data_IF_875623694517
#
_entry.id   IF_875623694517
#
_cell.length_a   1.000
_cell.length_b   1.000
_cell.length_c   1.000
_cell.angle_alpha   90.00
_cell.angle_beta   90.00
_cell.angle_gamma   90.00
#
_symmetry.space_group_name_H-M   'P 1'
#
loop_
_entity.id
_entity.type
_entity.pdbx_description
1 polymer ?
#
# COMPACT_ATOMS: atom_id res chain seq x y z
N UNK A 1 2.24 -7.56 -18.48
CA UNK A 1 1.10 -7.28 -17.97
C UNK A 1 -0.25 -6.47 -18.50
N UNK A 2 -0.12 -5.55 -18.94
CA UNK A 2 -1.59 -4.65 -19.16
C UNK A 2 -2.53 -5.70 -20.48
N UNK A 3 -1.33 -6.20 -21.34
CA UNK A 3 -2.65 -7.09 -22.55
C UNK A 3 -3.10 -8.27 -21.33
N UNK A 4 -2.62 -8.83 -20.60
CA UNK A 4 -2.78 -9.76 -19.84
C UNK A 4 -4.40 -9.90 -18.77
N UNK A 5 -4.34 -8.41 -18.55
CA UNK A 5 -5.41 -7.94 -17.43
C UNK A 5 -6.46 -6.81 -18.08
N UNK A 6 -6.90 -7.07 -19.54
CA UNK A 6 -7.19 -5.97 -20.62
C UNK A 6 -9.19 -6.00 -20.02
N UNK A 7 -9.52 -6.94 -19.92
CA UNK A 7 -10.83 -7.03 -19.54
C UNK A 7 -10.89 -6.95 -18.27
N UNK A 8 -10.46 -7.28 -17.34
CA UNK A 8 -10.92 -6.82 -15.91
C UNK A 8 -10.72 -5.33 -15.78
N UNK A 9 -9.78 -4.65 -16.08
CA UNK A 9 -9.22 -3.12 -16.39
C UNK A 9 -10.81 -2.72 -17.36
N UNK A 10 -10.92 -3.10 -18.37
CA UNK A 10 -12.50 -2.69 -19.35
C UNK A 10 -13.41 -2.39 -18.72
N UNK A 11 -14.09 -3.69 -17.27
CA UNK A 11 -14.70 -3.73 -16.66
C UNK A 11 -14.82 -3.76 -15.11
N UNK A 12 -14.50 -3.52 -14.57
CA UNK A 12 -14.01 -3.59 -12.68
C UNK A 12 -15.79 -4.07 -12.35
N UNK A 13 -15.35 -5.40 -11.61
CA UNK A 13 -16.64 -6.10 -10.75
C UNK A 13 -17.36 -4.55 -10.09
N UNK A 14 -16.54 -3.79 -9.49
CA UNK A 14 -17.29 -2.50 -8.72
C UNK A 14 -17.59 -1.16 -9.73
N UNK A 15 -17.75 -1.33 -11.12
CA UNK A 15 -18.55 -0.53 -11.39
C UNK A 15 -17.37 0.33 -11.74
N UNK A 16 -17.03 0.95 -11.23
CA UNK A 16 -15.89 2.36 -11.46
C UNK A 16 -14.73 2.12 -9.83
N UNK A 17 -14.86 1.04 -9.14
CA UNK A 17 -13.66 1.05 -8.39
C UNK A 17 -12.86 -0.96 -8.56
N UNK A 18 -11.81 -0.78 -8.45
CA UNK A 18 -10.73 -2.08 -8.40
C UNK A 18 -10.86 -2.37 -6.86
N UNK A 19 -11.00 -3.73 -6.61
CA UNK A 19 -10.56 -4.54 -5.21
C UNK A 19 -9.19 -4.30 -5.11
N UNK A 20 -8.59 -4.27 -4.08
CA UNK A 20 -7.35 -4.27 -3.64
C UNK A 20 -7.10 -5.82 -3.65
N UNK A 21 -7.49 -6.91 -4.00
CA UNK A 21 -7.31 -8.07 -4.49
C UNK A 21 -7.57 -8.26 -5.91
N UNK A 22 -7.68 -7.45 -6.79
CA UNK A 22 -7.83 -7.13 -8.46
C UNK A 22 -6.75 -8.07 -9.03
N UNK A 23 -6.68 -8.87 -9.92
CA UNK A 23 -5.78 -9.89 -10.42
C UNK A 23 -4.41 -9.23 -11.18
N UNK A 24 -4.82 -7.75 -11.85
CA UNK A 24 -3.43 -6.82 -11.67
C UNK A 24 -2.72 -6.47 -10.53
N UNK A 25 -3.04 -6.45 -9.47
CA UNK A 25 -2.27 -5.70 -8.49
C UNK A 25 -1.62 -6.90 -7.78
N UNK A 26 -1.34 -8.09 -8.49
CA UNK A 26 -0.49 -9.07 -7.96
C UNK A 26 0.86 -9.04 -7.24
N UNK A 27 1.33 -9.87 -6.51
CA UNK A 27 2.74 -9.65 -6.73
C UNK A 27 4.17 -9.61 -6.99
N UNK A 28 4.19 -9.69 -8.53
CA UNK A 28 5.00 -8.94 -9.62
C UNK A 28 4.85 -7.69 -9.58
N UNK A 29 3.43 -6.82 -9.52
CA UNK A 29 3.36 -5.95 -9.71
C UNK A 29 3.88 -4.94 -8.93
N UNK A 30 3.27 -5.70 -6.98
CA UNK A 30 3.80 -5.01 -6.06
C UNK A 30 5.42 -4.73 -6.14
N UNK A 31 6.22 -5.98 -6.26
CA UNK A 31 7.27 -5.92 -6.24
C UNK A 31 8.19 -4.94 -7.17
N UNK A 32 7.69 -4.96 -8.20
CA UNK A 32 8.07 -3.67 -9.46
C UNK A 32 7.93 -2.71 -8.65
N UNK A 33 6.57 -2.25 -8.51
CA UNK A 33 6.52 -1.18 -7.96
C UNK A 33 7.13 -0.48 -7.00
N UNK A 34 7.47 -1.01 -5.69
CA UNK A 34 8.37 -1.35 -4.44
C UNK A 34 9.77 -0.79 -5.22
N UNK A 35 10.24 -1.81 -6.12
CA UNK A 35 11.69 -1.66 -6.67
C UNK A 35 11.66 -0.17 -7.51
N UNK A 36 10.68 0.45 -8.12
CA UNK A 36 10.76 1.79 -8.31
C UNK A 36 10.75 2.76 -7.54
N UNK A 37 9.74 2.83 -6.33
CA UNK A 37 9.87 3.77 -5.14
C UNK A 37 11.37 3.75 -4.53
N UNK A 38 11.66 2.42 -4.17
CA UNK A 38 13.12 2.34 -3.69
C UNK A 38 14.10 3.24 -3.76
N UNK A 39 14.22 2.82 -5.77
CA UNK A 39 15.40 3.88 -6.36
C UNK A 39 14.32 5.52 -6.41
N UNK A 40 13.67 6.01 -6.27
CA UNK A 40 12.98 7.10 -5.96
C UNK A 40 13.37 7.34 -4.90
N UNK A 41 13.30 7.03 -3.78
CA UNK A 41 13.94 7.59 -2.62
C UNK A 41 15.42 7.51 -2.50
N UNK A 42 16.25 6.53 -3.22
CA UNK A 42 17.43 6.75 -3.26
C UNK A 42 17.80 8.41 -4.41
N UNK A 43 16.84 8.28 -4.79
CA UNK A 43 17.58 9.74 -6.21
C UNK A 43 17.38 11.01 -5.00
N UNK A 44 16.53 10.52 -4.03
CA UNK A 44 15.56 12.12 -3.06
C UNK A 44 16.47 12.23 -1.88
N UNK A 45 17.79 11.41 -1.71
CA UNK A 45 18.87 11.72 -0.81
C UNK A 45 18.76 13.04 -0.65
N UNK A 46 19.19 13.56 0.48
CA UNK A 46 19.75 15.02 0.46
C UNK A 46 18.79 16.22 0.29
N UNK A 47 17.43 15.51 -0.66
CA UNK A 47 16.17 17.05 -0.69
C UNK A 47 14.81 16.15 -0.15
N UNK A 48 14.95 17.03 1.08
CA UNK A 48 13.84 16.74 2.17
C UNK A 48 12.35 16.91 1.48
N UNK A 49 12.34 17.89 0.66
CA UNK A 49 10.92 17.68 -0.06
C UNK A 49 10.54 17.22 -1.05
N UNK A 50 11.93 16.85 -2.00
CA UNK A 50 11.67 15.28 -2.79
C UNK A 50 11.29 14.54 -2.28
N UNK A 51 12.15 13.58 -1.49
CA UNK A 51 11.38 12.86 -0.26
C UNK A 51 10.44 12.69 -0.13
N UNK A 52 9.69 13.55 0.92
CA UNK A 52 8.12 13.68 1.16
C UNK A 52 7.26 13.58 0.03
N UNK A 53 7.48 14.05 -1.57
CA UNK A 53 6.90 13.99 -2.59
C UNK A 53 6.91 12.08 -3.02
N UNK A 54 7.78 11.92 -2.73
CA UNK A 54 7.95 10.38 -2.96
C UNK A 54 7.27 9.37 -2.21
N UNK A 55 7.70 9.52 -0.47
CA UNK A 55 6.84 8.99 -0.02
C UNK A 55 5.26 8.83 -0.14
N UNK A 56 4.69 10.19 0.01
CA UNK A 56 3.38 10.40 -0.30
C UNK A 56 2.67 9.78 -1.61
N UNK A 57 3.98 9.83 -2.74
CA UNK A 57 3.28 8.67 -3.91
C UNK A 57 3.41 7.70 -3.54
N UNK A 58 4.05 6.83 -2.84
CA UNK A 58 3.91 5.33 -2.47
C UNK A 58 3.00 5.04 -1.63
N UNK A 59 1.97 5.61 -1.03
CA UNK A 59 0.86 5.59 -0.34
C UNK A 59 -0.16 4.58 -0.73
N UNK A 60 -0.31 4.46 -2.32
CA UNK A 60 -1.33 3.59 -3.02
C UNK A 60 -0.69 1.98 -3.09
N UNK A 61 0.85 2.34 -2.80
CA UNK A 61 1.15 0.63 -2.89
C UNK A 61 1.18 -0.06 -1.59
N UNK A 62 1.94 0.55 -0.42
CA UNK A 62 1.64 0.71 0.99
C UNK A 62 0.14 0.07 1.45
N UNK A 63 -0.57 1.13 0.45
CA UNK A 63 -2.11 0.72 0.92
C UNK A 63 -2.71 -0.75 1.16
N UNK A 64 -2.66 -1.18 -0.92
CA UNK A 64 -2.74 -2.63 -1.19
C UNK A 64 -2.14 -3.37 -0.48
N UNK A 65 -0.75 -2.96 -0.10
CA UNK A 65 -0.56 -4.21 1.02
C UNK A 65 -0.55 -4.34 2.36
N UNK A 66 -1.15 -3.15 2.55
CA UNK A 66 -2.20 -3.07 4.19
C UNK A 66 -3.28 -4.24 4.02
N UNK A 67 -4.06 -3.93 2.75
CA UNK A 67 -5.46 -4.47 2.87
C UNK A 67 -5.05 -5.74 2.88
N UNK A 68 -4.01 -6.49 1.77
CA UNK A 68 -4.02 -7.47 1.32
C UNK A 68 -3.43 -8.63 2.55
N UNK A 69 -2.62 -7.36 3.35
CA UNK A 69 -2.08 -8.47 4.82
C UNK A 69 -0.99 -9.50 4.84
N UNK A 70 -1.15 -9.75 5.87
CA UNK A 70 0.90 -10.70 6.11
C UNK A 70 0.47 -12.33 4.63
N UNK A 71 -0.78 -12.39 4.43
CA UNK A 71 -0.54 -14.05 3.40
C UNK A 71 -0.16 -12.99 2.04
N UNK A 72 -0.42 -12.21 1.62
CA UNK A 72 0.32 -11.34 0.34
C UNK A 72 1.63 -10.66 0.76
N UNK A 73 1.99 -9.94 1.80
CA UNK A 73 3.51 -8.87 1.78
C UNK A 73 4.40 -9.90 2.74
N UNK A 74 3.82 -11.39 3.78
CA UNK A 74 4.60 -11.99 4.19
C UNK A 74 5.65 -11.02 5.06
N UNK A 75 6.81 -11.27 5.87
CA UNK A 75 7.44 -11.39 7.15
C UNK A 75 8.08 -9.56 6.69
N UNK A 76 7.70 -8.98 5.68
CA UNK A 76 7.83 -7.65 5.38
C UNK A 76 6.46 -6.97 6.38
N UNK A 77 5.36 -7.50 5.88
CA UNK A 77 3.99 -6.83 6.74
C UNK A 77 3.93 -5.44 7.41
N UNK A 78 4.56 -5.95 8.67
CA UNK A 78 4.84 -5.33 9.99
C UNK A 78 5.62 -3.89 9.62
N UNK A 79 6.85 -4.05 8.50
CA UNK A 79 7.24 -3.11 8.37
C UNK A 79 6.57 -1.84 7.15
N UNK A 80 5.92 -2.70 6.65
CA UNK A 80 4.40 -1.91 5.51
C UNK A 80 3.95 -1.14 6.15
N UNK A 81 3.29 -1.72 7.49
CA UNK A 81 1.99 -1.09 8.37
C UNK A 81 2.92 0.17 9.27
N UNK A 82 3.63 0.06 9.54
CA UNK A 82 4.66 1.13 10.03
C UNK A 82 4.85 2.26 9.15
N UNK A 83 5.47 2.25 7.62
CA UNK A 83 5.81 2.95 7.03
C UNK A 83 4.59 3.72 6.24
N UNK A 84 3.46 2.55 5.92
CA UNK A 84 1.90 3.44 5.95
C UNK A 84 1.37 4.37 6.44
N UNK A 85 1.21 4.35 8.05
CA UNK A 85 1.20 4.84 9.41
C UNK A 85 1.72 6.13 9.43
N UNK A 86 3.26 6.27 9.40
CA UNK A 86 3.73 6.94 9.41
C UNK A 86 3.75 8.26 8.24
N UNK A 87 3.87 8.01 7.29
CA UNK A 87 3.69 8.60 6.02
C UNK A 87 2.02 9.50 6.26
N UNK A 88 1.49 8.35 6.10
CA UNK A 88 0.16 8.81 6.50
C UNK A 88 -0.39 9.69 7.65
N UNK A 89 -0.04 9.59 8.32
CA UNK A 89 -0.17 10.29 9.49
C UNK A 89 0.46 11.55 9.41
N UNK A 90 1.27 11.82 8.48
CA UNK A 90 2.22 13.16 8.51
C UNK A 90 1.55 14.04 7.27
N UNK A 91 0.98 13.24 6.16
CA UNK A 91 0.05 14.00 5.10
C UNK A 91 -1.29 14.00 5.48
N UNK A 92 -1.84 13.90 6.85
CA UNK A 92 -3.11 14.20 7.51
C UNK A 92 -4.08 13.48 7.27
N UNK A 93 -3.87 11.90 6.56
CA UNK A 93 -5.21 11.34 6.23
C UNK A 93 -6.04 10.85 6.77
N UNK A 94 -7.26 10.90 6.65
CA UNK A 94 -8.57 10.95 7.50
C UNK A 94 -9.35 9.83 7.06
N UNK A 95 -9.54 9.50 5.35
CA UNK A 95 -10.11 8.37 5.05
C UNK A 95 -9.95 7.66 3.94
N UNK A 96 -9.88 6.27 3.77
CA UNK A 96 -9.66 5.51 3.14
C UNK A 96 -10.87 4.98 2.00
N UNK A 97 -12.01 5.53 2.55
CA UNK A 97 -13.36 4.56 2.58
C UNK A 97 -13.91 5.83 2.22
N UNK A 98 -15.29 5.70 1.24
CA UNK A 98 -16.49 6.79 1.34
C UNK A 98 -17.05 6.84 3.00
N UNK A 99 -17.46 7.85 3.20
CA UNK A 99 -18.31 8.09 4.51
C UNK A 99 -17.58 8.71 5.20
N UNK A 100 -17.33 7.99 6.87
CA UNK A 100 -16.91 9.06 7.98
C UNK A 100 -15.47 8.30 7.83
N UNK A 101 -14.95 9.53 8.45
CA UNK A 101 -12.94 8.80 9.36
C UNK A 101 -13.11 7.81 9.40
N UNK A 102 -12.35 6.71 8.96
CA UNK A 102 -12.04 5.47 9.15
C UNK A 102 -10.76 5.03 9.14
N UNK A 103 -9.49 5.93 8.91
CA UNK A 103 -8.03 5.72 8.72
C UNK A 103 -7.71 5.45 10.20
N UNK A 104 -8.10 5.79 11.20
CA UNK A 104 -7.64 5.03 12.59
C UNK A 104 -8.25 3.51 13.22
N UNK A 105 -9.34 3.63 12.16
CA UNK A 105 -9.93 2.14 12.45
C UNK A 105 -9.11 1.22 11.66
N UNK A 106 -8.82 1.63 10.69
CA UNK A 106 -8.34 0.18 9.41
C UNK A 106 -6.87 0.22 9.72
N UNK A 107 -5.94 1.24 10.08
CA UNK A 107 -4.76 1.17 10.44
C UNK A 107 -5.03 0.45 11.88
N UNK A 108 -5.41 -0.03 13.01
CA UNK A 108 -6.08 -0.87 14.21
C UNK A 108 -6.64 -1.99 13.82
N UNK A 109 -6.92 -2.58 12.50
CA UNK A 109 -7.36 -3.67 12.07
C UNK A 109 -5.93 -4.13 11.18
N UNK A 110 -5.18 -3.20 10.14
CA UNK A 110 -3.45 -3.58 10.10
C UNK A 110 -2.92 -3.84 10.76
N UNK A 111 -2.88 -3.50 12.54
CA UNK A 111 -1.75 -3.36 13.19
C UNK A 111 -2.02 -4.95 13.54
N UNK A 112 -3.39 -5.20 13.88
CA UNK A 112 -3.50 -6.40 14.63
C UNK A 112 -3.33 -7.73 13.71
N UNK A 113 -3.12 -7.75 12.26
CA UNK A 113 -2.53 -8.56 11.47
C UNK A 113 -1.00 -8.76 11.31
N UNK A 114 0.04 -7.89 12.30
CA UNK A 114 1.32 -8.30 12.29
C UNK A 114 1.17 -9.76 13.00
N UNK A 115 1.98 -10.68 11.87
CA UNK A 115 2.45 -11.34 13.10
C UNK A 115 3.23 -11.43 14.02
N UNK A 116 3.07 -12.02 15.07
CA UNK A 116 3.49 -11.99 16.63
C UNK A 116 4.56 -13.22 16.19
N UNK A 117 5.83 -12.78 17.04
CA UNK A 117 7.08 -13.36 17.17
C UNK A 117 6.97 -14.24 17.89
N UNK A 118 6.87 -15.39 17.46
CA UNK A 118 6.71 -17.06 19.05
C UNK A 118 8.10 -17.06 19.35
N UNK A 119 7.72 -16.41 20.09
CA UNK A 119 9.07 -17.02 21.33
C UNK A 119 9.09 -18.30 21.30
N UNK A 120 10.06 -18.89 21.04
CA UNK A 120 10.46 -20.47 21.19
C UNK A 120 11.99 -20.37 22.33
#
# INVERSE_FOLDING_TARGET
>A
MRRKFAKEMATPPGGIRYPMDAPFLNREFITQATGIFTRAHQAAIGDAVLLSRVERAELPILYVQCVRGPEFTGADYGRVVAEFERIAQREGVKYLAEGGPDFDKKLAEYKARIPRKESN
#
